data_IF_855641834128
#
_entry.id   IF_855641834128
#
_cell.length_a   1.000
_cell.length_b   1.000
_cell.length_c   1.000
_cell.angle_alpha   90.00
_cell.angle_beta   90.00
_cell.angle_gamma   90.00
#
_symmetry.space_group_name_H-M   'P 1'
#
loop_
_entity.id
_entity.type
_entity.pdbx_description
1 polymer ?
#
# COMPACT_ATOMS: atom_id res chain seq x y z
N UNK A 1 12.35 12.17 11.92
CA UNK A 1 11.31 12.93 10.87
C UNK A 1 10.18 12.93 11.07
N UNK A 2 9.28 14.07 11.83
CA UNK A 2 8.23 14.19 12.40
C UNK A 2 6.85 13.07 12.86
N UNK A 3 6.86 12.45 14.10
CA UNK A 3 5.92 11.80 15.26
C UNK A 3 4.77 12.85 15.01
N UNK A 4 3.68 12.48 13.91
CA UNK A 4 2.49 13.05 14.04
C UNK A 4 1.99 12.44 14.93
N UNK A 5 1.63 12.50 15.92
CA UNK A 5 1.01 12.60 17.40
C UNK A 5 -0.60 13.28 17.15
N UNK A 6 -1.42 13.24 15.94
CA UNK A 6 -3.05 13.67 15.98
C UNK A 6 -3.44 12.28 16.22
N UNK A 7 -4.15 13.05 17.02
CA UNK A 7 -5.70 11.53 17.67
C UNK A 7 -5.12 11.55 19.03
N UNK A 8 -5.90 12.27 20.12
CA UNK A 8 -5.96 11.94 21.73
C UNK A 8 -6.22 9.82 21.51
N UNK A 9 -5.50 9.16 22.63
CA UNK A 9 -5.73 7.65 23.12
C UNK A 9 -7.14 7.40 22.97
N UNK A 10 -8.08 7.25 22.03
CA UNK A 10 -8.83 6.16 21.61
C UNK A 10 -9.01 5.19 21.83
N UNK A 11 -10.25 5.01 21.96
CA UNK A 11 -10.37 3.16 22.33
C UNK A 11 -9.38 2.61 21.13
N UNK A 12 -9.18 2.64 19.86
CA UNK A 12 -9.04 2.09 19.04
C UNK A 12 -7.32 1.88 18.62
N UNK A 13 -6.99 3.19 19.36
CA UNK A 13 -5.09 3.01 19.23
C UNK A 13 -4.87 1.57 20.03
N UNK A 14 -5.40 1.75 21.37
CA UNK A 14 -5.37 0.45 22.26
C UNK A 14 -5.50 -0.80 21.68
N UNK A 15 -5.96 -1.18 20.82
CA UNK A 15 -6.82 -2.11 20.11
C UNK A 15 -5.61 -2.48 19.12
N UNK A 16 -5.33 -1.74 18.46
CA UNK A 16 -3.93 -1.18 16.85
C UNK A 16 -2.82 -1.74 17.74
N UNK A 17 -2.04 -0.85 19.06
CA UNK A 17 -1.08 -1.24 19.78
C UNK A 17 -1.21 -2.45 19.64
N UNK A 18 -1.86 -3.65 20.58
CA UNK A 18 -2.21 -4.63 20.85
C UNK A 18 -1.91 -5.36 19.93
N UNK A 19 -3.00 -5.37 18.90
CA UNK A 19 -2.65 -6.21 17.82
C UNK A 19 -1.11 -6.23 17.13
N UNK A 20 -0.29 -5.24 16.77
CA UNK A 20 0.57 -4.87 16.48
C UNK A 20 1.83 -6.03 17.41
N UNK A 21 1.51 -5.94 18.86
CA UNK A 21 2.41 -6.36 19.72
C UNK A 21 2.21 -8.15 19.59
N UNK A 22 1.04 -8.86 19.36
CA UNK A 22 0.42 -9.65 18.90
C UNK A 22 1.05 -10.41 17.69
N UNK A 23 1.34 -9.41 17.19
CA UNK A 23 1.70 -10.39 15.32
C UNK A 23 3.05 -9.75 15.36
N UNK A 24 3.89 -9.32 16.60
CA UNK A 24 5.72 -9.14 16.47
C UNK A 24 5.72 -8.80 15.76
N UNK A 25 5.40 -7.64 14.82
CA UNK A 25 5.76 -6.49 13.73
C UNK A 25 6.46 -5.25 14.68
N UNK A 26 7.10 -4.66 14.28
CA UNK A 26 8.26 -3.51 14.92
C UNK A 26 7.73 -2.21 14.01
N UNK A 27 8.04 -0.96 14.43
CA UNK A 27 7.79 -0.04 13.63
C UNK A 27 6.77 0.11 12.67
N UNK A 28 5.77 -0.34 12.96
CA UNK A 28 4.14 -0.30 12.24
C UNK A 28 3.15 1.15 13.10
N UNK A 29 2.73 1.89 11.34
CA UNK A 29 1.76 2.80 11.98
C UNK A 29 0.27 2.62 11.37
N UNK A 30 -0.61 3.14 12.06
CA UNK A 30 -1.90 2.86 11.39
C UNK A 30 -1.90 2.89 9.81
N UNK A 31 -1.11 3.89 9.10
CA UNK A 31 -1.12 4.42 7.76
C UNK A 31 -0.79 3.02 6.87
N UNK A 32 -0.04 2.50 7.75
CA UNK A 32 0.89 0.95 7.05
C UNK A 32 -0.45 0.31 6.30
N UNK A 33 -1.25 0.11 7.16
CA UNK A 33 -2.86 -0.64 6.77
C UNK A 33 -2.83 -0.24 5.32
N UNK A 34 -3.33 0.83 5.45
CA UNK A 34 -3.74 1.45 4.18
C UNK A 34 -3.16 1.46 3.31
N UNK A 35 -1.45 1.19 3.27
CA UNK A 35 -0.10 0.87 2.84
C UNK A 35 -0.35 -0.69 1.48
N UNK A 36 -0.48 -1.31 3.00
CA UNK A 36 -0.78 -3.03 2.33
C UNK A 36 -2.35 -2.73 2.13
N UNK A 37 -3.14 -2.55 2.12
CA UNK A 37 -4.68 -2.62 1.26
C UNK A 37 -4.13 -2.16 -0.38
N UNK A 38 -3.66 -1.35 -0.61
CA UNK A 38 -3.31 -0.70 -2.03
C UNK A 38 -2.33 -1.78 -2.91
N UNK A 39 -1.52 -1.93 -1.71
CA UNK A 39 -0.74 -3.22 -2.78
C UNK A 39 -1.20 -4.48 -3.11
N UNK A 40 -1.91 -5.26 -1.87
CA UNK A 40 -2.62 -6.08 -1.92
C UNK A 40 -3.79 -6.23 -3.50
N UNK A 41 -4.48 -4.98 -3.09
CA UNK A 41 -5.67 -4.98 -4.47
C UNK A 41 -4.41 -4.47 -5.86
N UNK A 42 -3.37 -4.14 -5.59
CA UNK A 42 -2.71 -4.25 -7.10
C UNK A 42 -2.17 -5.63 -7.41
N UNK A 43 -1.61 -6.24 -6.02
CA UNK A 43 -1.27 -7.47 -6.68
C UNK A 43 -2.17 -8.81 -7.28
N UNK A 44 -3.56 -8.48 -7.03
CA UNK A 44 -4.72 -8.99 -7.21
C UNK A 44 -5.43 -8.26 -8.77
N UNK A 45 -4.48 -7.81 -9.55
CA UNK A 45 -4.46 -7.11 -10.81
C UNK A 45 -5.74 -6.35 -10.78
N UNK A 46 -6.79 -5.77 -10.13
CA UNK A 46 -7.59 -4.83 -9.90
C UNK A 46 -6.95 -3.52 -10.54
N UNK A 47 -8.03 -2.76 -11.46
CA UNK A 47 -7.43 -1.83 -12.28
C UNK A 47 -7.49 -0.40 -11.01
N UNK A 48 -6.60 0.49 -11.50
CA UNK A 48 -6.04 1.59 -10.70
C UNK A 48 -6.75 2.95 -10.59
N UNK A 49 -7.88 2.72 -11.32
CA UNK A 49 -8.80 3.72 -11.52
C UNK A 49 -9.51 3.78 -10.34
N UNK A 50 -10.59 2.10 -9.95
CA UNK A 50 -10.75 1.54 -8.87
C UNK A 50 -10.56 1.57 -7.78
N UNK A 51 -8.91 1.06 -7.77
CA UNK A 51 -8.38 0.95 -6.39
C UNK A 51 -8.15 2.61 -5.69
N UNK A 52 -7.69 3.74 -7.05
CA UNK A 52 -7.74 4.97 -6.60
C UNK A 52 -8.90 5.87 -5.86
N UNK A 53 -10.15 5.27 -6.73
CA UNK A 53 -11.15 5.96 -6.14
C UNK A 53 -11.79 5.14 -4.78
N UNK A 54 -11.56 3.95 -4.41
CA UNK A 54 -11.98 3.75 -3.37
C UNK A 54 -10.80 4.22 -2.06
N UNK A 55 -9.79 4.30 -2.27
CA UNK A 55 -8.58 4.51 -1.31
C UNK A 55 -8.79 6.36 -1.50
N UNK A 56 -9.58 6.74 -1.80
CA UNK A 56 -9.17 8.28 -1.98
C UNK A 56 -8.45 8.97 -2.18
N UNK A 57 -7.43 8.43 -3.43
CA UNK A 57 -6.33 9.00 -4.13
C UNK A 57 -6.97 10.27 -5.13
N UNK A 58 -6.37 11.38 -5.10
CA UNK A 58 -6.71 12.57 -6.05
C UNK A 58 -5.88 12.46 -7.47
N UNK A 59 -4.77 11.87 -7.37
CA UNK A 59 -3.75 11.85 -8.43
C UNK A 59 -3.04 11.00 -8.23
N UNK A 60 -2.91 10.39 -9.65
CA UNK A 60 -1.94 9.29 -9.50
C UNK A 60 -0.61 9.52 -9.38
N UNK A 61 -0.08 10.81 -9.93
CA UNK A 61 1.52 10.79 -9.51
C UNK A 61 1.50 10.20 -7.55
N UNK A 62 0.48 10.30 -6.75
CA UNK A 62 0.45 9.82 -5.44
C UNK A 62 0.51 8.18 -5.51
N UNK A 63 -0.72 7.76 -6.23
CA UNK A 63 -0.54 6.42 -6.45
C UNK A 63 0.57 5.85 -7.02
N UNK A 64 1.23 6.30 -8.05
CA UNK A 64 2.64 5.72 -8.31
C UNK A 64 3.65 4.82 -7.67
N UNK A 65 3.63 5.49 -6.16
CA UNK A 65 4.39 4.97 -4.69
C UNK A 65 4.13 3.69 -5.01
N UNK A 66 2.91 3.31 -5.31
CA UNK A 66 2.27 1.88 -5.04
C UNK A 66 2.81 0.66 -5.97
N UNK A 67 3.23 1.34 -7.40
CA UNK A 67 3.46 0.86 -8.39
C UNK A 67 5.07 0.63 -9.23
N UNK A 68 5.17 -0.24 -7.79
CA UNK A 68 6.41 -0.53 -7.92
C UNK A 68 6.24 -1.87 -9.08
N UNK A 69 6.64 -2.19 -10.63
CA UNK A 69 6.54 -2.86 -11.44
C UNK A 69 7.97 -3.31 -11.25
N UNK A 70 7.54 -4.78 -11.03
CA UNK A 70 8.57 -6.15 -10.91
C UNK A 70 9.21 -6.20 -11.81
N UNK A 71 10.18 -7.14 -12.34
CA UNK A 71 11.40 -7.31 -13.28
C UNK A 71 10.56 -8.60 -14.27
N UNK A 72 9.67 -9.25 -13.51
CA UNK A 72 8.92 -10.12 -14.14
C UNK A 72 7.41 -9.54 -14.62
N UNK A 73 6.90 -8.38 -14.02
CA UNK A 73 5.73 -7.91 -14.89
C UNK A 73 6.19 -7.52 -15.94
N UNK A 74 7.46 -6.70 -15.95
CA UNK A 74 8.05 -5.81 -17.18
C UNK A 74 8.28 -6.99 -18.14
N UNK A 75 8.59 -8.06 -17.95
CA UNK A 75 8.86 -9.12 -19.03
C UNK A 75 7.99 -9.91 -19.49
N UNK A 76 6.61 -9.76 -18.55
CA UNK A 76 5.70 -10.83 -19.58
C UNK A 76 5.15 -9.66 -20.28
N UNK A 77 4.95 -8.47 -20.15
CA UNK A 77 4.58 -7.68 -20.86
C UNK A 77 5.86 -6.91 -22.44
N UNK A 78 6.97 -7.51 -22.06
CA UNK A 78 7.76 -7.57 -23.21
C UNK A 78 7.89 -8.73 -24.09
N UNK A 79 7.39 -9.89 -23.56
CA UNK A 79 7.23 -10.95 -24.12
C UNK A 79 8.30 -11.83 -24.36
N UNK A 80 9.33 -12.65 -25.01
CA UNK A 80 9.97 -13.03 -25.55
C UNK A 80 9.87 -12.90 -27.16
N UNK A 81 10.04 -11.98 -27.02
CA UNK A 81 10.06 -11.34 -28.66
C UNK A 81 11.71 -10.23 -28.90
N UNK A 82 12.66 -10.75 -28.99
CA UNK A 82 13.82 -9.81 -29.57
C UNK A 82 13.15 -8.79 -30.60
N UNK A 83 12.96 -7.43 -30.55
CA UNK A 83 12.88 -7.07 -31.22
C UNK A 83 13.71 -7.18 -32.29
N UNK A 84 13.25 -7.57 -33.89
CA UNK A 84 13.40 -7.69 -35.03
C UNK A 84 13.64 -6.07 -35.57
#
# INVERSE_FOLDING_TARGET
>A
MRSIRVFGKGKHQRAFEDAIRKAGIENFIFHDLRHTAINNWRLQGHDFFRIMAASGHKTMNVFKRYNTVSKEELKALVGENPVR
#
